data_IF_032913718060
#
_entry.id   IF_032913718060
#
_cell.length_a   1.000
_cell.length_b   1.000
_cell.length_c   1.000
_cell.angle_alpha   90.00
_cell.angle_beta   90.00
_cell.angle_gamma   90.00
#
_symmetry.space_group_name_H-M   'P 1'
#
loop_
_entity.id
_entity.type
_entity.pdbx_description
1 polymer ?
#
# COMPACT_ATOMS: atom_id res chain seq x y z
N UNK A 1 -14.45 -45.81 -22.91
CA UNK A 1 -13.91 -45.18 -23.22
C UNK A 1 -13.85 -44.10 -22.31
N UNK A 2 -13.51 -43.41 -21.17
CA UNK A 2 -13.19 -42.79 -20.20
C UNK A 2 -11.90 -41.62 -20.89
N UNK A 3 -12.73 -40.34 -21.93
CA UNK A 3 -11.88 -39.11 -22.22
C UNK A 3 -11.97 -38.22 -20.99
N UNK A 4 -10.63 -38.13 -20.48
CA UNK A 4 -10.35 -37.72 -19.74
C UNK A 4 -10.44 -36.09 -19.85
N UNK A 5 -11.64 -35.44 -18.83
CA UNK A 5 -11.72 -33.81 -18.32
C UNK A 5 -10.19 -33.23 -18.29
N UNK A 6 -9.59 -33.03 -19.51
CA UNK A 6 -8.21 -31.90 -18.97
C UNK A 6 -8.71 -30.49 -18.59
N UNK A 7 -9.14 -30.54 -17.44
CA UNK A 7 -9.06 -29.23 -16.19
C UNK A 7 -7.95 -28.88 -16.45
N UNK A 8 -7.93 -27.46 -17.99
CA UNK A 8 -7.55 -26.63 -17.55
C UNK A 8 -7.31 -26.06 -16.08
N UNK A 9 -6.03 -25.74 -15.58
CA UNK A 9 -6.19 -25.43 -14.18
C UNK A 9 -5.57 -24.11 -14.68
N UNK A 10 -6.33 -23.39 -14.60
CA UNK A 10 -6.27 -21.67 -14.83
C UNK A 10 -5.64 -21.32 -14.16
N UNK A 11 -4.75 -20.26 -14.47
CA UNK A 11 -3.77 -19.68 -13.12
C UNK A 11 -4.98 -19.11 -12.13
N UNK A 12 -4.28 -19.43 -10.68
CA UNK A 12 -4.88 -18.72 -9.48
C UNK A 12 -4.19 -17.57 -9.05
N UNK A 13 -5.12 -16.72 -9.33
CA UNK A 13 -4.87 -15.37 -8.63
C UNK A 13 -4.80 -15.26 -7.14
N UNK A 14 -3.42 -15.02 -6.81
CA UNK A 14 -2.70 -14.89 -5.21
C UNK A 14 -3.03 -13.67 -4.80
N UNK A 15 -3.96 -13.34 -3.90
CA UNK A 15 -4.39 -12.26 -3.21
C UNK A 15 -3.64 -11.69 -1.74
N UNK A 16 -3.16 -13.01 -1.28
CA UNK A 16 -1.89 -12.59 -0.34
C UNK A 16 -1.60 -11.34 -0.39
N UNK A 17 -0.86 -11.11 -1.05
CA UNK A 17 -0.13 -9.62 -0.98
C UNK A 17 -0.88 -8.55 -1.06
N UNK A 18 -2.10 -8.55 -1.40
CA UNK A 18 -2.82 -7.02 -1.34
C UNK A 18 -3.54 -6.90 -0.63
N UNK A 19 -3.98 -8.37 0.11
CA UNK A 19 -4.70 -8.30 1.74
C UNK A 19 -3.83 -7.67 2.69
N UNK A 20 -2.36 -8.20 2.53
CA UNK A 20 -1.55 -8.09 3.74
C UNK A 20 -1.48 -6.23 3.48
N UNK A 21 -1.14 -5.56 2.45
CA UNK A 21 -0.97 -4.21 1.94
C UNK A 21 -2.50 -3.78 2.27
N UNK A 22 -3.70 -4.08 2.10
CA UNK A 22 -5.01 -3.39 2.80
C UNK A 22 -4.98 -3.63 4.31
N UNK A 23 -4.19 -4.69 5.07
CA UNK A 23 -4.62 -4.78 5.87
C UNK A 23 -3.58 -3.80 6.72
N UNK A 24 -2.18 -3.89 6.27
CA UNK A 24 -1.57 -2.99 6.85
C UNK A 24 -1.59 -1.24 6.82
N UNK A 25 -2.28 -1.10 5.43
CA UNK A 25 -2.68 0.79 4.94
C UNK A 25 -3.80 1.01 5.85
N UNK A 26 -4.49 -0.08 6.36
CA UNK A 26 -5.85 0.32 7.26
C UNK A 26 -5.31 0.71 8.43
N UNK A 27 -4.38 -0.31 9.37
CA UNK A 27 -3.51 -0.01 10.70
C UNK A 27 -2.72 0.96 11.01
N UNK A 28 -2.05 1.70 9.12
CA UNK A 28 -1.10 3.30 9.24
C UNK A 28 -2.24 4.26 9.51
N UNK A 29 -2.09 4.77 10.53
CA UNK A 29 -2.81 6.07 10.67
C UNK A 29 -1.30 7.55 11.37
N UNK A 30 -1.85 8.46 10.10
CA UNK A 30 -0.33 9.28 10.20
C UNK A 30 -1.28 10.35 11.10
N UNK A 31 -0.79 10.56 11.97
CA UNK A 31 -0.78 12.37 12.65
C UNK A 31 0.42 12.91 12.64
N UNK A 32 -0.03 14.10 13.30
CA UNK A 32 0.73 15.52 13.53
C UNK A 32 0.61 15.92 14.92
N UNK A 33 1.67 15.73 15.92
CA UNK A 33 1.28 15.86 17.20
C UNK A 33 1.85 17.73 17.10
N UNK A 34 0.92 18.60 17.48
CA UNK A 34 1.57 20.10 17.86
C UNK A 34 0.73 20.57 19.17
N UNK A 35 1.52 21.41 19.65
CA UNK A 35 0.77 22.08 21.00
C UNK A 35 -0.08 22.81 20.65
N UNK A 36 -1.44 23.22 21.35
CA UNK A 36 -2.16 24.21 21.53
C UNK A 36 -2.01 25.03 22.32
N UNK A 37 -2.77 26.25 22.36
CA UNK A 37 -2.95 27.35 23.23
C UNK A 37 -3.07 26.92 24.81
N UNK A 38 -3.08 25.74 24.73
CA UNK A 38 -3.38 25.63 26.52
C UNK A 38 -1.77 24.57 26.85
N UNK A 39 -0.81 24.47 25.87
CA UNK A 39 0.35 23.80 26.12
C UNK A 39 0.20 22.58 26.26
N UNK A 40 -1.16 21.99 25.80
CA UNK A 40 -1.45 20.64 25.96
C UNK A 40 -0.89 19.58 24.45
N UNK A 41 -0.45 19.02 24.25
CA UNK A 41 -0.23 17.94 22.50
C UNK A 41 -1.88 17.67 21.89
N UNK A 42 -2.27 18.00 21.07
CA UNK A 42 -3.46 17.94 20.13
C UNK A 42 -2.27 16.86 18.73
N UNK A 43 -3.42 16.38 18.00
CA UNK A 43 -2.67 15.94 16.84
C UNK A 43 -4.23 16.43 15.65
N UNK A 44 -3.53 16.39 14.31
CA UNK A 44 -3.93 16.04 13.23
C UNK A 44 -4.03 15.22 12.66
N UNK A 45 -5.11 14.44 12.16
CA UNK A 45 -4.60 13.36 11.31
C UNK A 45 -4.75 13.33 9.78
N UNK A 46 -3.43 12.67 9.08
CA UNK A 46 -3.69 12.92 8.23
C UNK A 46 -4.03 11.55 7.28
N UNK A 47 -4.85 11.85 6.43
CA UNK A 47 -6.08 10.99 5.55
C UNK A 47 -5.20 9.98 4.89
N UNK A 48 -5.18 8.50 4.73
CA UNK A 48 -4.71 7.51 3.79
C UNK A 48 -5.73 6.80 3.16
N UNK A 49 -7.18 7.05 3.48
CA UNK A 49 -8.10 6.18 3.12
C UNK A 49 -8.56 6.12 1.47
N UNK A 50 -7.59 6.58 1.13
CA UNK A 50 -8.19 6.87 -1.13
C UNK A 50 -7.10 5.91 -1.09
N UNK A 51 -6.17 5.35 -0.81
CA UNK A 51 -4.87 4.76 -0.88
C UNK A 51 -5.75 3.04 -0.31
N UNK A 52 -6.59 3.62 0.10
CA UNK A 52 -6.87 1.92 0.68
C UNK A 52 -7.87 1.69 -0.17
N UNK A 53 -8.39 2.47 -0.66
CA UNK A 53 -9.71 2.76 -1.03
C UNK A 53 -8.98 2.13 -2.46
N UNK A 54 -8.08 2.63 -3.29
CA UNK A 54 -7.86 2.16 -4.77
C UNK A 54 -7.12 1.10 -4.53
N UNK A 55 -6.73 0.32 -3.34
CA UNK A 55 -6.16 -1.27 -3.49
C UNK A 55 -7.33 -2.02 -2.93
N UNK A 56 -7.93 -1.87 -2.63
CA UNK A 56 -9.59 -2.64 -2.59
C UNK A 56 -10.21 -2.51 -4.03
N UNK A 57 -10.08 -1.47 -4.53
CA UNK A 57 -10.48 -1.59 -6.61
C UNK A 57 -9.86 -2.70 -7.36
N UNK A 58 -8.64 -2.36 -7.05
CA UNK A 58 -7.45 -3.01 -7.72
C UNK A 58 -7.83 -4.77 -7.46
N UNK A 59 -7.78 -5.16 -6.20
CA UNK A 59 -8.15 -6.75 -5.54
C UNK A 59 -8.96 -6.97 -6.27
N UNK A 60 -10.41 -6.19 -6.43
CA UNK A 60 -11.70 -6.96 -7.27
C UNK A 60 -11.85 -6.88 -8.49
N UNK A 61 -10.77 -5.78 -9.27
CA UNK A 61 -10.95 -6.16 -10.50
C UNK A 61 -9.63 -6.93 -11.43
N UNK A 62 -8.98 -7.64 -10.64
CA UNK A 62 -7.69 -7.95 -10.46
C UNK A 62 -8.03 -9.48 -11.81
N UNK A 63 -8.81 -10.15 -11.54
CA UNK A 63 -9.04 -11.27 -11.76
C UNK A 63 -9.60 -11.03 -13.77
N UNK A 64 -10.34 -9.79 -13.71
CA UNK A 64 -11.21 -9.17 -14.99
C UNK A 64 -10.35 -8.33 -15.55
N UNK A 65 -9.30 -7.72 -15.58
CA UNK A 65 -8.42 -6.38 -15.91
C UNK A 65 -7.24 -6.60 -14.81
N UNK A 66 -6.30 -7.37 -15.08
CA UNK A 66 -4.61 -7.63 -14.55
C UNK A 66 -4.22 -5.49 -14.74
N UNK A 67 -4.12 -5.26 -16.30
CA UNK A 67 -3.48 -4.12 -16.50
C UNK A 67 -3.98 -2.91 -15.66
N UNK A 68 -5.20 -2.60 -15.22
CA UNK A 68 -5.94 -1.80 -14.57
C UNK A 68 -5.75 -2.25 -13.04
N UNK A 69 -5.52 -3.34 -12.89
CA UNK A 69 -5.37 -3.35 -11.52
C UNK A 69 -4.04 -2.80 -11.10
N UNK A 70 -2.66 -3.23 -11.86
CA UNK A 70 -1.71 -3.08 -11.49
C UNK A 70 -0.78 -1.56 -11.60
N UNK A 71 -2.07 -0.96 -12.65
CA UNK A 71 -2.40 0.71 -12.34
C UNK A 71 -2.59 1.57 -11.44
N UNK A 72 -3.48 0.92 -10.84
CA UNK A 72 -4.04 1.17 -9.50
C UNK A 72 -3.16 0.76 -8.31
N UNK A 73 -2.60 0.04 -8.32
CA UNK A 73 -1.45 -0.42 -7.01
C UNK A 73 -0.35 0.13 -7.43
N UNK A 74 0.20 0.83 -8.60
CA UNK A 74 1.47 1.48 -9.03
C UNK A 74 1.31 3.06 -8.56
N UNK A 75 -0.09 3.34 -8.88
CA UNK A 75 -1.05 4.92 -8.46
C UNK A 75 -1.14 5.04 -6.66
N UNK A 76 -1.16 3.89 -6.48
CA UNK A 76 -1.56 4.08 -4.76
C UNK A 76 -0.88 3.90 -4.08
N UNK A 77 0.76 3.50 -4.54
CA UNK A 77 1.97 2.96 -4.08
C UNK A 77 3.00 4.96 -3.97
N UNK A 78 2.57 5.45 -4.99
CA UNK A 78 2.54 6.75 -5.21
C UNK A 78 1.64 7.96 -4.53
N UNK A 79 0.67 7.78 -4.29
CA UNK A 79 -0.31 8.68 -3.46
C UNK A 79 0.20 8.40 -1.99
N UNK A 80 0.48 7.02 -1.53
CA UNK A 80 1.19 6.92 -0.08
C UNK A 80 2.60 7.59 -0.04
N UNK A 81 3.41 7.00 -0.93
CA UNK A 81 4.62 7.90 -1.08
C UNK A 81 4.30 9.55 -0.96
N UNK A 82 3.68 10.05 -1.39
CA UNK A 82 3.17 11.46 -1.47
C UNK A 82 2.32 11.86 0.15
N UNK A 83 2.21 11.22 0.40
CA UNK A 83 1.23 11.86 1.82
C UNK A 83 2.05 11.39 2.90
N UNK A 84 3.31 10.35 3.04
CA UNK A 84 4.06 9.91 4.07
C UNK A 84 5.43 11.31 3.57
N UNK A 85 5.56 11.93 2.49
CA UNK A 85 6.62 13.13 2.18
C UNK A 85 5.98 14.07 3.14
N UNK A 86 4.77 14.45 2.69
CA UNK A 86 3.78 15.80 3.46
C UNK A 86 3.90 15.42 4.62
N UNK A 87 3.30 14.48 5.04
CA UNK A 87 3.29 14.19 6.77
C UNK A 87 4.76 14.45 7.58
N UNK A 88 5.58 13.87 6.83
CA UNK A 88 7.42 13.92 7.52
C UNK A 88 7.44 15.49 7.36
N UNK A 89 7.30 16.69 6.50
CA UNK A 89 7.71 17.58 6.65
C UNK A 89 6.82 18.67 7.46
N UNK A 90 5.28 18.48 7.79
CA UNK A 90 4.81 18.58 8.77
C UNK A 90 5.19 18.36 10.38
N UNK A 91 5.70 17.07 10.52
CA UNK A 91 6.18 16.45 11.49
C UNK A 91 7.31 17.19 11.79
N UNK A 92 8.27 17.75 11.02
CA UNK A 92 9.39 18.38 10.72
C UNK A 92 9.21 19.87 11.87
N UNK A 93 8.33 20.63 11.23
CA UNK A 93 7.35 21.76 11.13
C UNK A 93 7.09 21.88 12.57
N UNK A 94 6.11 20.98 12.78
CA UNK A 94 5.54 20.91 14.19
C UNK A 94 6.76 20.53 15.72
N UNK A 95 7.34 20.03 15.35
CA UNK A 95 8.69 19.75 16.40
C UNK A 95 9.97 21.06 16.29
N UNK A 96 10.26 21.76 15.09
CA UNK A 96 10.65 22.92 15.01
C UNK A 96 9.55 23.99 15.78
N UNK A 97 8.38 23.59 16.01
CA UNK A 97 7.66 25.00 16.52
C UNK A 97 7.46 24.51 18.45
N UNK A 98 7.40 23.22 18.53
CA UNK A 98 7.48 22.59 20.09
C UNK A 98 8.76 22.98 20.45
N UNK A 99 9.96 22.92 19.62
CA UNK A 99 11.61 23.50 20.56
C UNK A 99 11.11 24.82 20.94
N UNK A 100 10.76 25.77 19.92
CA UNK A 100 10.75 27.11 20.12
C UNK A 100 9.60 27.66 20.85
N UNK A 101 8.40 26.73 20.97
CA UNK A 101 6.99 27.57 21.62
C UNK A 101 7.02 26.66 23.15
N UNK A 102 7.54 25.74 23.02
CA UNK A 102 7.07 25.16 24.27
C UNK A 102 8.57 23.57 24.81
N UNK A 103 7.96 23.80 26.12
CA UNK A 103 9.12 22.61 26.56
C UNK A 103 9.57 21.31 26.23
N UNK A 104 11.07 21.19 26.89
CA UNK A 104 11.68 19.89 25.96
C UNK A 104 10.53 18.83 26.35
N UNK A 105 9.98 18.46 27.45
CA UNK A 105 9.37 17.34 27.85
C UNK A 105 8.03 17.09 26.96
N UNK A 106 7.23 18.42 26.30
CA UNK A 106 6.33 18.52 24.90
C UNK A 106 6.40 17.91 23.79
N UNK A 107 7.95 18.02 23.69
CA UNK A 107 9.17 17.99 22.23
C UNK A 107 9.55 16.60 22.20
N UNK A 108 9.73 16.38 23.56
CA UNK A 108 10.04 14.29 23.20
C UNK A 108 9.07 13.65 23.13
N UNK A 109 7.54 13.99 23.86
CA UNK A 109 6.55 13.08 23.64
C UNK A 109 5.98 13.52 22.26
N UNK A 110 6.06 14.33 21.68
CA UNK A 110 5.81 14.63 20.10
C UNK A 110 6.68 13.77 19.22
N UNK A 111 7.96 14.14 19.52
CA UNK A 111 9.08 13.13 19.00
C UNK A 111 8.55 11.22 19.09
N UNK A 112 8.73 10.98 20.12
CA UNK A 112 8.85 9.61 20.63
C UNK A 112 7.44 9.24 19.61
N UNK A 113 5.78 9.67 19.74
CA UNK A 113 4.93 9.43 18.93
C UNK A 113 4.87 9.59 17.39
N UNK A 114 6.05 10.45 16.60
CA UNK A 114 5.95 10.50 15.59
C UNK A 114 6.91 9.55 15.18
N UNK A 115 7.63 8.90 15.75
CA UNK A 115 8.67 7.99 15.61
C UNK A 115 8.15 6.74 15.62
N UNK A 116 7.45 6.20 16.35
CA UNK A 116 6.29 5.17 16.29
C UNK A 116 5.52 4.85 14.65
N UNK A 117 5.21 6.19 14.18
CA UNK A 117 4.87 6.28 13.05
C UNK A 117 5.51 5.69 11.71
N UNK A 118 7.11 6.73 11.76
CA UNK A 118 8.10 6.17 10.82
C UNK A 118 8.12 4.82 11.08
N UNK A 119 8.01 3.72 11.75
CA UNK A 119 8.57 2.72 11.86
C UNK A 119 7.63 1.82 11.20
N UNK A 120 6.22 2.14 11.11
CA UNK A 120 5.40 1.71 10.28
C UNK A 120 5.07 2.21 8.81
N UNK A 121 6.11 2.99 8.34
CA UNK A 121 5.92 3.34 6.65
C UNK A 121 6.21 2.26 5.87
N UNK A 122 7.75 2.24 6.34
CA UNK A 122 8.39 1.50 5.67
C UNK A 122 7.72 -0.06 5.32
N UNK A 123 7.13 -1.19 6.19
CA UNK A 123 6.49 -2.47 5.94
C UNK A 123 5.74 -1.99 4.81
N UNK A 124 4.40 -0.97 5.01
CA UNK A 124 3.99 -0.70 4.15
C UNK A 124 4.35 -0.31 2.44
N UNK A 125 5.26 0.53 2.42
CA UNK A 125 5.97 0.79 1.31
C UNK A 125 6.71 -0.70 0.92
N UNK A 126 7.50 -1.77 1.64
CA UNK A 126 7.87 -2.81 1.28
C UNK A 126 6.78 -3.66 0.97
N UNK A 127 5.29 -3.63 1.06
CA UNK A 127 4.29 -4.77 1.04
C UNK A 127 3.47 -3.99 -0.35
N UNK A 128 3.89 -2.59 -0.71
CA UNK A 128 3.33 -2.12 -2.01
C UNK A 128 4.43 -2.85 -3.41
N UNK A 129 6.00 -2.53 -3.11
CA UNK A 129 6.63 -3.31 -3.83
C UNK A 129 6.58 -5.14 -3.93
N UNK A 130 5.99 -5.44 -2.69
CA UNK A 130 5.98 -7.05 -2.76
C UNK A 130 4.82 -6.91 -3.92
N UNK A 131 3.21 -6.23 -3.77
CA UNK A 131 2.15 -6.69 -4.32
C UNK A 131 2.47 -6.00 -5.83
N UNK A 132 3.04 -5.56 -6.08
CA UNK A 132 3.50 -4.65 -7.42
C UNK A 132 4.28 -5.91 -7.95
N UNK A 133 5.21 -6.62 -7.26
CA UNK A 133 5.85 -7.63 -7.67
C UNK A 133 4.78 -9.47 -8.31
N UNK A 134 3.80 -9.22 -7.64
CA UNK A 134 2.89 -10.23 -7.08
C UNK A 134 2.32 -10.26 -8.71
N UNK A 135 1.69 -9.00 -9.05
CA UNK A 135 0.82 -8.81 -9.51
C UNK A 135 2.00 -8.65 -11.16
N UNK A 136 3.05 -8.56 -11.39
CA UNK A 136 4.34 -8.21 -12.52
C UNK A 136 3.99 -10.16 -12.66
N UNK A 137 4.63 -10.89 -11.81
CA UNK A 137 4.90 -12.38 -11.73
C UNK A 137 3.08 -13.33 -12.11
N UNK A 138 2.25 -12.63 -11.99
CA UNK A 138 0.91 -13.04 -12.54
C UNK A 138 0.75 -12.87 -13.82
N UNK A 139 1.13 -11.33 -14.31
CA UNK A 139 1.29 -11.35 -15.28
C UNK A 139 1.83 -12.13 -16.73
N UNK A 140 2.96 -11.81 -16.48
CA UNK A 140 3.94 -13.27 -17.21
C UNK A 140 3.39 -14.37 -17.06
N UNK A 141 3.01 -15.30 -16.12
CA UNK A 141 2.90 -16.70 -15.94
C UNK A 141 1.23 -16.74 -16.84
N UNK A 142 0.38 -15.42 -17.28
CA UNK A 142 -0.59 -15.54 -18.06
C UNK A 142 -0.31 -15.58 -19.60
N UNK A 143 0.69 -14.75 -20.33
CA UNK A 143 0.70 -14.89 -21.16
C UNK A 143 1.94 -15.31 -21.57
N UNK A 144 2.31 -16.51 -20.80
CA UNK A 144 3.16 -18.05 -20.93
C UNK A 144 1.81 -19.06 -21.22
N UNK A 145 1.21 -18.86 -21.18
CA UNK A 145 0.03 -19.77 -20.31
C UNK A 145 -0.87 -19.94 -21.95
N UNK A 146 -1.11 -18.46 -22.36
CA UNK A 146 -1.37 -17.58 -23.70
C UNK A 146 -0.80 -18.42 -24.89
N UNK A 147 0.56 -18.06 -24.57
CA UNK A 147 0.93 -18.56 -25.34
C UNK A 147 1.17 -20.18 -25.70
N UNK A 148 1.05 -21.15 -24.95
CA UNK A 148 1.20 -22.42 -24.57
C UNK A 148 -0.24 -23.06 -25.37
N UNK A 149 -1.13 -22.01 -25.37
CA UNK A 149 -2.47 -22.36 -26.00
C UNK A 149 -2.74 -22.25 -27.10
N UNK A 150 -1.58 -21.20 -28.30
CA UNK A 150 -1.55 -20.52 -29.02
C UNK A 150 -0.66 -21.76 -29.76
N UNK A 151 0.08 -22.00 -29.49
CA UNK A 151 1.11 -23.01 -29.72
C UNK A 151 0.55 -24.22 -30.12
N UNK A 152 -0.28 -25.03 -29.09
CA UNK A 152 -0.96 -25.93 -29.05
C UNK A 152 -1.92 -26.04 -30.19
N UNK A 153 -2.47 -25.24 -30.48
CA UNK A 153 -4.11 -24.87 -31.50
C UNK A 153 -3.57 -25.19 -33.12
N UNK A 154 -2.06 -24.46 -33.44
CA UNK A 154 -1.69 -24.39 -34.37
C UNK A 154 -1.31 -26.20 -34.80
N UNK A 155 -1.32 -27.38 -34.09
CA UNK A 155 -0.59 -28.02 -34.01
C UNK A 155 -1.54 -29.18 -34.16
N UNK A 156 -2.96 -29.09 -34.41
CA UNK A 156 -4.29 -29.85 -34.64
C UNK A 156 -5.06 -29.43 -35.95
#
# INVERSE_FOLDING_TARGET
MTSSESKEQGVVVDRGALSALLREINATHLFVWSANAGGTLSSITIPVSDVAQQVRTASRILESNLDDAMKMIQSAANQFDNVTRRWDSQVRQSEQKLRTKSGAGRLNEAKSKHTTIRTRIAPVQSLFRRAAQSLNDLSIKLQEQEKRLAENADDE
#
